data_IF_929177774385
#
_entry.id   IF_929177774385
#
_cell.length_a   1.000
_cell.length_b   1.000
_cell.length_c   1.000
_cell.angle_alpha   90.00
_cell.angle_beta   90.00
_cell.angle_gamma   90.00
#
_symmetry.space_group_name_H-M   'P 1'
#
loop_
_entity.id
_entity.type
_entity.pdbx_description
1 polymer ?
#
# COMPACT_ATOMS: atom_id res chain seq x y z
N UNK A 1 -7.74 5.66 -4.90
CA UNK A 1 -6.95 4.63 -5.35
C UNK A 1 -5.94 4.83 -5.59
N UNK A 2 -6.29 5.84 -6.96
CA UNK A 2 -5.01 6.50 -7.51
C UNK A 2 -3.74 7.34 -6.94
N UNK A 3 -4.34 7.91 -6.03
CA UNK A 3 -3.26 8.57 -4.85
C UNK A 3 -2.23 7.57 -3.94
N UNK A 4 -2.97 6.56 -3.87
CA UNK A 4 -2.58 5.45 -3.04
C UNK A 4 -1.51 5.03 -4.05
N UNK A 5 -1.57 4.34 -5.39
CA UNK A 5 -1.41 3.67 -6.22
C UNK A 5 -0.11 4.59 -6.34
N UNK A 6 -0.16 5.82 -7.26
CA UNK A 6 1.08 7.09 -7.19
C UNK A 6 1.82 7.14 -5.87
N UNK A 7 1.65 6.62 -4.73
CA UNK A 7 2.18 6.94 -3.63
C UNK A 7 3.21 5.75 -3.81
N UNK A 8 2.63 4.74 -3.46
CA UNK A 8 3.45 2.84 -4.08
C UNK A 8 4.09 2.83 -5.00
N UNK A 9 4.15 3.86 -6.46
CA UNK A 9 4.95 3.77 -7.01
C UNK A 9 6.42 4.38 -6.27
N UNK A 10 5.37 5.88 -5.98
CA UNK A 10 6.97 6.66 -5.83
C UNK A 10 8.08 6.21 -4.63
N UNK A 11 7.37 5.09 -4.04
CA UNK A 11 8.24 4.25 -2.96
C UNK A 11 9.39 3.60 -3.91
N UNK A 12 8.63 3.04 -4.90
CA UNK A 12 9.49 2.57 -5.59
C UNK A 12 10.54 3.50 -6.24
N UNK A 13 10.62 4.31 -6.90
CA UNK A 13 11.57 5.30 -7.05
C UNK A 13 11.80 6.03 -6.89
N UNK A 14 11.92 6.63 -5.29
CA UNK A 14 12.37 7.82 -4.35
C UNK A 14 13.01 6.64 -3.22
N UNK A 15 12.92 5.31 -2.69
CA UNK A 15 13.45 4.81 -1.50
C UNK A 15 13.55 3.30 -1.69
N UNK A 16 13.64 3.12 -2.90
CA UNK A 16 14.44 1.55 -3.26
C UNK A 16 13.17 0.55 -2.86
N UNK A 17 12.07 0.81 -2.38
CA UNK A 17 10.84 -0.50 -2.35
C UNK A 17 10.69 -1.23 -3.02
N UNK A 18 11.03 -2.65 -2.83
CA UNK A 18 11.09 -4.08 -3.83
C UNK A 18 9.49 -4.15 -3.85
N UNK A 19 8.76 -4.30 -2.98
CA UNK A 19 7.60 -4.48 -2.80
C UNK A 19 6.79 -4.12 -2.07
N UNK A 20 5.77 -3.83 -2.16
CA UNK A 20 4.22 -3.80 -1.28
C UNK A 20 3.06 -4.67 -1.64
N UNK A 21 3.03 -4.84 -0.32
CA UNK A 21 1.35 -5.85 -0.71
C UNK A 21 0.63 -5.32 0.93
N UNK A 22 -1.01 -5.71 0.73
CA UNK A 22 -1.77 -5.34 1.69
C UNK A 22 -3.07 -4.94 1.38
N UNK A 23 -4.14 -4.62 2.10
CA UNK A 23 -5.70 -4.12 2.09
C UNK A 23 -5.70 -2.77 2.55
N UNK A 24 -6.60 -1.63 1.73
CA UNK A 24 -7.13 -1.11 2.28
C UNK A 24 -8.37 -0.52 2.27
N UNK A 25 -8.90 0.30 3.35
CA UNK A 25 -10.08 0.27 3.46
C UNK A 25 -10.31 1.75 2.80
N UNK A 26 -11.61 1.69 1.63
CA UNK A 26 -11.84 2.69 0.70
C UNK A 26 -13.07 3.09 1.64
N UNK A 27 -13.13 4.76 1.77
CA UNK A 27 -14.13 5.39 2.03
C UNK A 27 -15.19 5.55 0.91
N UNK A 28 -16.94 4.73 1.60
CA UNK A 28 -18.21 4.41 0.76
C UNK A 28 -17.93 3.10 -0.39
N UNK A 29 -16.99 2.22 0.20
CA UNK A 29 -16.63 1.28 -0.15
C UNK A 29 -16.75 -0.25 0.71
N UNK A 30 -17.68 -1.09 0.76
CA UNK A 30 -18.06 -2.22 1.50
C UNK A 30 -16.73 -2.95 1.39
N UNK A 31 -16.15 -3.56 0.16
CA UNK A 31 -14.86 -4.55 0.21
C UNK A 31 -13.42 -4.12 0.47
N UNK A 32 -12.63 -5.18 0.46
CA UNK A 32 -11.78 -4.15 0.78
C UNK A 32 -10.37 -4.37 -0.22
N UNK A 33 -9.82 -3.45 -0.52
CA UNK A 33 -8.88 -3.29 -1.67
C UNK A 33 -7.49 -3.85 -1.19
N UNK A 34 -7.35 -4.88 -2.53
CA UNK A 34 -6.08 -5.50 -2.07
C UNK A 34 -4.85 -4.44 -3.10
N UNK A 35 -3.92 -4.36 -2.57
CA UNK A 35 -3.00 -4.03 -3.07
C UNK A 35 -1.84 -4.68 -3.37
N UNK A 36 -1.14 -4.71 -4.83
CA UNK A 36 -0.04 -5.75 -4.81
C UNK A 36 1.19 -4.51 -5.64
N UNK A 37 2.28 -4.25 -5.36
CA UNK A 37 3.15 -3.54 -6.23
C UNK A 37 4.44 -4.47 -6.31
N UNK A 38 5.18 -4.92 -7.23
CA UNK A 38 6.75 -4.97 -7.37
C UNK A 38 7.19 -3.96 -8.20
N UNK A 39 8.43 -3.23 -7.37
CA UNK A 39 8.87 -1.82 -7.59
C UNK A 39 7.64 -0.75 -8.17
N UNK A 40 7.75 -0.24 -9.28
CA UNK A 40 6.70 0.72 -10.26
C UNK A 40 5.30 0.10 -10.21
N UNK A 41 4.88 -1.22 -10.76
CA UNK A 41 4.21 -1.56 -11.15
C UNK A 41 3.40 -2.42 -10.18
N UNK A 42 2.12 -1.34 -10.19
CA UNK A 42 1.53 -1.02 -8.97
C UNK A 42 -0.02 -2.04 -9.56
N UNK A 43 -0.61 -2.86 -8.87
CA UNK A 43 -1.68 -3.36 -9.22
C UNK A 43 -3.06 -3.42 -7.57
N UNK A 44 -3.97 -2.91 -7.89
CA UNK A 44 -5.25 -2.72 -7.12
C UNK A 44 -6.35 -3.61 -7.73
N UNK A 45 -7.12 -4.17 -6.91
CA UNK A 45 -8.19 -4.90 -7.51
C UNK A 45 -9.15 -4.77 -6.31
N UNK A 46 -10.12 -4.91 -5.97
CA UNK A 46 -11.57 -5.04 -4.67
C UNK A 46 -12.08 -6.62 -4.73
N UNK A 47 -11.55 -6.90 -3.22
CA UNK A 47 -11.88 -8.40 -3.17
C UNK A 47 -13.15 -8.60 -2.58
N UNK A 48 -12.68 -9.55 -1.26
CA UNK A 48 -14.21 -9.77 -0.56
C UNK A 48 -14.33 -8.48 0.69
N UNK A 49 -15.97 -8.76 0.67
CA UNK A 49 -16.23 -7.74 2.00
C UNK A 49 -15.25 -7.84 3.32
N UNK A 50 -15.59 -6.66 4.36
CA UNK A 50 -14.96 -6.62 5.36
C UNK A 50 -15.82 -7.48 6.60
N UNK A 51 -16.86 -7.42 6.22
CA UNK A 51 -17.85 -8.09 7.03
C UNK A 51 -18.25 -8.13 8.43
N UNK A 52 -17.60 -8.89 9.53
CA UNK A 52 -17.53 -8.58 10.98
C UNK A 52 -16.09 -8.13 11.15
N UNK A 53 -15.20 -7.95 10.39
CA UNK A 53 -13.84 -7.51 10.34
C UNK A 53 -13.73 -6.05 10.71
N UNK A 54 -12.74 -5.77 11.79
CA UNK A 54 -12.48 -4.36 11.68
C UNK A 54 -12.16 -3.88 10.18
N UNK A 55 -12.55 -2.52 9.73
CA UNK A 55 -12.39 -1.94 8.52
C UNK A 55 -10.78 -0.62 8.42
N UNK A 56 -9.35 -2.07 8.86
CA UNK A 56 -8.43 -1.16 9.09
C UNK A 56 -7.24 -1.77 8.04
N UNK A 57 -6.92 -0.50 7.51
CA UNK A 57 -5.62 -0.66 6.26
C UNK A 57 -4.72 -1.16 6.86
N UNK A 58 -4.02 -2.41 6.00
CA UNK A 58 -2.57 -2.53 6.43
C UNK A 58 -2.06 -2.88 5.06
N UNK A 59 -0.83 -2.30 5.16
CA UNK A 59 0.55 -2.39 3.89
C UNK A 59 1.68 -3.21 4.88
N UNK A 60 2.15 -3.87 4.24
CA UNK A 60 3.37 -4.68 4.37
C UNK A 60 4.94 -4.05 2.81
N UNK A 61 5.95 -3.28 3.40
CA UNK A 61 6.51 -2.74 2.37
C UNK A 61 8.10 -3.76 2.61
N UNK A 62 8.31 -3.39 1.92
CA UNK A 62 9.80 -4.52 1.72
C UNK A 62 10.51 -3.78 0.86
N UNK A 63 12.18 -3.87 1.80
CA UNK A 63 12.98 -3.37 1.24
C UNK A 63 14.34 -3.75 1.40
N UNK A 64 15.71 -3.55 0.96
CA UNK A 64 16.86 -3.65 1.75
C UNK A 64 16.62 -3.38 3.01
N UNK A 65 17.78 -4.09 4.25
CA UNK A 65 17.92 -3.54 5.57
C UNK A 65 18.13 -1.70 5.54
N UNK A 66 19.33 -1.31 4.70
CA UNK A 66 19.52 0.04 4.20
C UNK A 66 18.70 0.82 3.69
N UNK A 67 17.93 0.44 3.33
CA UNK A 67 16.13 1.59 2.50
C UNK A 67 15.63 1.57 3.67
N UNK A 68 15.44 0.59 4.33
CA UNK A 68 14.22 0.62 5.54
C UNK A 68 14.23 2.33 6.32
N UNK A 69 13.63 3.51 6.15
CA UNK A 69 13.20 4.36 6.84
C UNK A 69 11.57 4.27 6.90
N UNK A 70 10.96 4.23 7.73
CA UNK A 70 9.56 3.93 8.64
C UNK A 70 9.36 5.31 8.37
N UNK A 71 10.12 7.25 8.66
CA UNK A 71 9.05 8.15 8.97
C UNK A 71 8.97 8.74 7.21
N UNK A 72 10.16 8.46 6.39
CA UNK A 72 9.90 8.40 5.47
C UNK A 72 8.79 7.90 4.22
N UNK A 73 8.57 6.96 4.79
CA UNK A 73 7.75 5.38 4.42
C UNK A 73 6.20 6.06 4.37
N UNK A 74 5.96 6.55 5.58
CA UNK A 74 4.49 7.02 6.24
C UNK A 74 4.61 8.31 5.38
N UNK A 75 5.39 9.02 5.03
CA UNK A 75 5.20 10.55 5.07
C UNK A 75 4.82 10.22 3.40
N UNK A 76 5.60 9.47 2.56
CA UNK A 76 4.94 9.56 1.47
C UNK A 76 3.39 8.58 1.27
N UNK A 77 3.16 7.72 2.31
CA UNK A 77 2.13 7.04 1.84
C UNK A 77 1.03 7.85 2.89
N UNK A 78 1.35 8.81 3.18
CA UNK A 78 -0.26 9.94 4.19
C UNK A 78 -0.62 8.92 5.15
N UNK A 79 0.35 8.11 6.17
CA UNK A 79 -0.11 7.44 7.09
C UNK A 79 0.52 8.03 8.52
#
# INVERSE_FOLDING_TARGET
PDALTAAVARLATEMNILRVKGYVAVTGKPQRMLVQAVGERVRVQYDRPWGATPRLSHLVVIAEQADVDETAIRAILGA
#
